data_IF_835459056404
#
_entry.id   IF_835459056404
#
_cell.length_a   1.000
_cell.length_b   1.000
_cell.length_c   1.000
_cell.angle_alpha   90.00
_cell.angle_beta   90.00
_cell.angle_gamma   90.00
#
_symmetry.space_group_name_H-M   'P 1'
#
loop_
_entity.id
_entity.type
_entity.pdbx_description
1 polymer ?
#
# COMPACT_ATOMS: atom_id res chain seq x y z
N UNK A 1 32.67 1.82 -42.35
CA UNK A 1 31.41 1.88 -40.92
C UNK A 1 31.31 0.56 -40.44
N UNK A 2 31.75 0.49 -39.39
CA UNK A 2 31.97 -0.67 -38.20
C UNK A 2 30.54 -0.32 -37.23
N UNK A 3 29.47 -1.29 -37.34
CA UNK A 3 28.76 -1.79 -36.43
C UNK A 3 28.99 -2.30 -35.40
N UNK A 4 28.93 -1.67 -34.40
CA UNK A 4 28.65 -2.38 -33.01
C UNK A 4 27.39 -1.86 -32.25
N UNK A 5 26.99 -2.82 -32.87
CA UNK A 5 25.02 -2.78 -32.11
C UNK A 5 25.76 -3.51 -30.60
N UNK A 6 25.90 -2.67 -29.81
CA UNK A 6 26.03 -3.16 -28.38
C UNK A 6 25.00 -3.13 -27.58
N UNK A 7 24.04 -4.74 -28.09
CA UNK A 7 23.04 -5.15 -27.10
C UNK A 7 22.73 -5.05 -25.59
N UNK A 8 22.21 -4.35 -24.98
CA UNK A 8 21.11 -3.53 -24.08
C UNK A 8 21.38 -4.49 -22.92
N UNK A 9 21.23 -5.94 -22.81
CA UNK A 9 20.85 -6.77 -22.34
C UNK A 9 21.84 -7.47 -20.93
N UNK A 10 23.18 -7.39 -20.74
CA UNK A 10 24.01 -8.02 -20.36
C UNK A 10 24.74 -6.87 -19.33
N UNK A 11 24.90 -5.90 -19.70
CA UNK A 11 25.35 -4.91 -18.89
C UNK A 11 24.62 -4.20 -18.25
N UNK A 12 23.45 -4.08 -18.52
CA UNK A 12 22.25 -3.35 -17.65
C UNK A 12 22.00 -4.83 -16.51
N UNK A 13 21.71 -6.06 -16.77
CA UNK A 13 21.46 -7.09 -15.77
C UNK A 13 22.88 -7.66 -15.09
N UNK A 14 23.87 -7.41 -15.28
CA UNK A 14 24.63 -7.05 -14.45
C UNK A 14 24.80 -5.96 -13.05
N UNK A 15 24.65 -4.85 -13.78
CA UNK A 15 24.48 -3.54 -12.88
C UNK A 15 22.88 -3.32 -11.87
N UNK A 16 21.79 -4.41 -12.40
CA UNK A 16 21.06 -5.19 -11.39
C UNK A 16 21.52 -5.41 -10.36
N UNK A 17 22.09 -6.66 -10.59
CA UNK A 17 23.15 -7.67 -9.25
C UNK A 17 24.07 -6.83 -8.42
N UNK A 18 24.41 -5.73 -9.01
CA UNK A 18 25.09 -4.66 -8.58
C UNK A 18 24.31 -3.94 -7.38
N UNK A 19 23.71 -3.67 -7.84
CA UNK A 19 22.45 -2.42 -6.84
C UNK A 19 22.49 -1.96 -5.71
N UNK A 20 21.37 -1.61 -5.16
CA UNK A 20 21.08 -1.22 -3.67
C UNK A 20 20.90 -2.58 -3.09
N UNK A 21 19.47 -3.22 -3.62
CA UNK A 21 19.06 -4.59 -3.50
C UNK A 21 19.84 -5.86 -2.87
N UNK A 22 21.02 -6.40 -3.72
CA UNK A 22 21.89 -7.54 -3.58
C UNK A 22 22.55 -7.01 -2.63
N UNK A 23 23.19 -5.65 -2.29
CA UNK A 23 23.89 -5.69 -1.36
C UNK A 23 23.53 -5.75 0.27
N UNK A 24 22.02 -4.90 0.24
CA UNK A 24 21.20 -4.83 1.45
C UNK A 24 20.84 -6.29 2.20
N UNK A 25 20.06 -7.30 0.71
CA UNK A 25 20.12 -8.76 1.32
C UNK A 25 21.56 -9.68 1.57
N UNK A 26 22.16 -8.99 1.24
CA UNK A 26 23.69 -10.02 1.34
C UNK A 26 24.14 -9.50 3.05
N UNK A 27 23.76 -8.43 3.26
CA UNK A 27 24.03 -7.83 4.79
C UNK A 27 23.07 -8.25 5.63
N UNK A 28 21.80 -8.92 5.12
CA UNK A 28 20.87 -9.26 5.67
C UNK A 28 21.13 -11.02 6.43
N UNK A 29 21.25 -11.58 5.24
CA UNK A 29 22.03 -12.73 4.96
C UNK A 29 22.85 -13.65 6.24
N UNK A 30 23.99 -12.51 6.03
CA UNK A 30 25.42 -12.61 6.86
C UNK A 30 24.75 -12.09 8.31
N UNK A 31 24.00 -11.11 8.26
CA UNK A 31 23.71 -10.90 9.74
C UNK A 31 22.73 -10.97 10.45
N UNK A 32 22.05 -12.55 9.83
CA UNK A 32 20.68 -13.17 9.89
C UNK A 32 20.38 -12.57 11.88
N UNK A 33 21.22 -13.14 12.93
CA UNK A 33 20.73 -12.97 14.49
C UNK A 33 20.87 -11.58 14.73
N UNK A 34 21.71 -10.62 13.95
CA UNK A 34 21.31 -9.03 14.49
C UNK A 34 20.35 -8.13 13.77
N UNK A 35 19.17 -8.52 15.11
CA UNK A 35 17.95 -7.36 14.89
C UNK A 35 17.83 -5.99 14.23
N UNK A 36 18.82 -5.06 14.68
CA UNK A 36 18.84 -4.28 14.06
C UNK A 36 19.44 -4.14 12.68
N UNK A 37 20.13 -4.99 12.20
CA UNK A 37 20.38 -5.09 10.94
C UNK A 37 19.33 -5.45 10.20
N UNK A 38 18.08 -6.84 10.46
CA UNK A 38 17.45 -7.27 10.30
C UNK A 38 15.94 -5.76 10.07
N UNK A 39 15.96 -5.05 10.82
CA UNK A 39 15.45 -3.99 11.35
C UNK A 39 15.69 -2.60 10.04
N UNK A 40 16.51 -2.71 9.71
CA UNK A 40 17.04 -1.39 9.17
C UNK A 40 17.43 -1.73 7.29
N UNK A 41 17.39 -3.53 7.51
CA UNK A 41 17.40 -3.96 6.06
C UNK A 41 16.20 -3.99 5.03
N UNK A 42 15.21 -4.78 6.06
CA UNK A 42 13.23 -4.34 6.02
C UNK A 42 12.87 -2.92 5.83
N UNK A 43 13.61 -1.87 6.16
CA UNK A 43 13.23 -0.59 6.36
C UNK A 43 13.40 0.08 4.70
N UNK A 44 14.66 -0.40 4.60
CA UNK A 44 15.74 0.47 3.23
C UNK A 44 14.69 -0.39 2.02
N UNK A 45 14.70 -1.96 2.40
CA UNK A 45 13.48 -2.57 1.14
C UNK A 45 12.12 -1.77 1.21
N UNK A 46 11.61 -1.68 2.03
CA UNK A 46 10.28 -0.95 2.07
C UNK A 46 10.36 0.47 1.48
N UNK A 47 11.99 1.01 1.20
CA UNK A 47 11.23 2.51 0.56
C UNK A 47 12.04 2.44 -1.09
N UNK A 48 12.78 1.42 -1.15
CA UNK A 48 13.04 1.17 -2.49
C UNK A 48 11.99 0.28 -3.03
N UNK A 49 11.22 -0.56 -2.66
CA UNK A 49 9.40 -1.13 -2.74
C UNK A 49 8.87 -0.01 -3.28
N UNK A 50 8.91 1.29 -3.28
CA UNK A 50 8.17 1.99 -3.54
C UNK A 50 8.18 2.68 -5.25
N UNK A 51 9.32 1.96 -5.70
CA UNK A 51 9.63 2.16 -7.04
C UNK A 51 9.38 0.26 -7.52
N UNK A 52 9.12 0.86 -8.96
CA UNK A 52 8.49 -0.58 -9.78
C UNK A 52 9.57 -1.31 -10.13
N UNK A 53 10.48 -0.31 -10.29
CA UNK A 53 11.99 -0.92 -11.11
C UNK A 53 13.09 -1.74 -9.54
N UNK A 54 13.02 -1.55 -8.63
CA UNK A 54 13.45 -1.65 -7.48
C UNK A 54 12.81 -2.64 -6.98
N UNK A 55 11.54 -2.25 -7.02
CA UNK A 55 10.55 -3.66 -6.88
C UNK A 55 10.60 -5.40 -7.13
N UNK A 56 10.70 -4.77 -8.80
CA UNK A 56 11.35 -6.07 -9.69
C UNK A 56 12.54 -6.87 -9.42
N UNK A 57 13.53 -6.02 -9.19
CA UNK A 57 14.84 -6.22 -8.29
C UNK A 57 14.96 -6.97 -7.32
N UNK A 58 13.84 -6.47 -6.44
CA UNK A 58 14.08 -7.16 -4.92
C UNK A 58 13.39 -8.72 -5.13
N UNK A 59 12.19 -8.87 -5.76
CA UNK A 59 11.69 -10.32 -5.82
C UNK A 59 12.55 -10.70 -6.57
N UNK A 60 13.02 -10.26 -7.75
CA UNK A 60 14.40 -11.39 -8.41
C UNK A 60 15.39 -11.69 -8.06
N UNK A 61 16.03 -11.08 -6.75
CA UNK A 61 17.41 -11.43 -6.32
C UNK A 61 16.70 -12.27 -5.09
N UNK A 62 15.96 -12.43 -4.51
CA UNK A 62 15.32 -13.67 -3.61
C UNK A 62 14.87 -12.70 -2.59
N UNK A 63 14.49 -11.38 -2.05
CA UNK A 63 14.27 -10.53 -1.15
C UNK A 63 13.19 -11.05 -0.60
N UNK A 64 12.04 -11.63 -0.93
CA UNK A 64 10.56 -11.69 -0.43
C UNK A 64 11.02 -13.05 0.95
N UNK A 65 11.50 -14.08 0.22
CA UNK A 65 12.22 -15.45 1.21
C UNK A 65 12.99 -14.60 2.23
N UNK A 66 14.16 -13.75 2.25
CA UNK A 66 14.96 -13.18 3.04
C UNK A 66 14.23 -12.24 4.25
N UNK A 67 13.37 -12.03 3.59
CA UNK A 67 12.24 -10.74 4.48
C UNK A 67 11.17 -11.58 5.48
N UNK A 68 11.11 -12.67 5.29
CA UNK A 68 10.12 -13.66 5.85
C UNK A 68 11.05 -14.79 6.64
N UNK A 69 12.45 -14.94 6.24
CA UNK A 69 12.80 -15.45 7.18
C UNK A 69 13.35 -14.39 8.46
N UNK A 70 13.94 -13.17 8.34
CA UNK A 70 14.07 -12.63 8.99
C UNK A 70 12.55 -12.09 10.19
N UNK A 71 11.88 -11.98 9.63
CA UNK A 71 10.22 -12.01 9.95
C UNK A 71 9.93 -13.06 11.62
N UNK A 72 10.19 -14.39 10.84
CA UNK A 72 9.94 -15.71 11.46
C UNK A 72 11.50 -15.29 12.38
N UNK A 73 12.65 -15.22 12.42
CA UNK A 73 13.86 -15.22 13.14
C UNK A 73 13.99 -14.51 14.06
N UNK A 74 13.08 -13.14 13.88
CA UNK A 74 12.55 -12.30 14.84
C UNK A 74 11.74 -12.08 14.98
N UNK A 75 10.23 -12.94 15.37
CA UNK A 75 9.18 -13.06 15.31
C UNK A 75 8.99 -12.05 16.97
N UNK A 76 9.79 -11.98 17.90
CA UNK A 76 9.43 -11.06 18.94
C UNK A 76 9.66 -9.88 18.72
N UNK A 77 10.47 -9.22 17.74
CA UNK A 77 11.02 -7.92 17.51
C UNK A 77 9.18 -7.00 16.84
N UNK A 78 8.82 -5.98 17.42
CA UNK A 78 7.72 -5.53 16.79
C UNK A 78 8.63 -4.88 15.72
N UNK A 79 9.75 -4.03 15.83
CA UNK A 79 10.15 -3.18 14.82
C UNK A 79 10.74 -3.94 13.95
N UNK A 80 11.02 -5.23 13.78
CA UNK A 80 11.35 -6.10 12.35
C UNK A 80 9.82 -6.31 11.74
N UNK A 81 9.23 -6.67 12.85
CA UNK A 81 7.64 -7.07 11.65
C UNK A 81 7.04 -5.81 11.51
N UNK A 82 7.06 -4.44 11.91
CA UNK A 82 6.91 -3.58 11.24
C UNK A 82 7.13 -3.10 9.91
N UNK A 83 8.90 -2.97 9.92
CA UNK A 83 9.58 -2.65 8.64
C UNK A 83 9.18 -3.81 7.16
N UNK A 84 9.34 -5.11 8.17
CA UNK A 84 8.97 -6.20 7.33
C UNK A 84 7.57 -6.25 6.60
N UNK A 85 6.39 -6.24 7.20
CA UNK A 85 4.90 -6.14 6.67
C UNK A 85 4.92 -4.70 5.93
N UNK A 86 5.71 -3.73 5.85
CA UNK A 86 5.77 -2.29 5.51
C UNK A 86 6.44 -2.82 4.36
N UNK A 87 7.55 -3.27 4.06
CA UNK A 87 8.10 -3.57 2.94
C UNK A 87 7.49 -4.70 2.17
N UNK A 88 6.93 -5.84 2.62
CA UNK A 88 5.92 -6.82 2.29
C UNK A 88 4.61 -6.36 1.56
N UNK A 89 3.80 -5.35 2.07
CA UNK A 89 2.57 -4.16 1.19
C UNK A 89 3.27 -3.60 0.45
N UNK A 90 4.32 -3.00 0.09
CA UNK A 90 5.00 -2.30 -1.17
C UNK A 90 5.05 -3.96 -2.32
N UNK A 91 5.77 -4.39 -1.74
CA UNK A 91 6.44 -5.83 -2.47
C UNK A 91 5.05 -6.23 -3.45
N UNK A 92 3.99 -6.81 -2.44
CA UNK A 92 2.98 -6.89 -2.94
C UNK A 92 1.71 -5.98 -3.46
N UNK A 93 2.12 -5.25 -3.85
CA UNK A 93 1.52 -4.30 -4.95
C UNK A 93 1.39 -5.00 -6.42
N UNK A 94 3.03 -5.35 -6.82
CA UNK A 94 2.84 -6.09 -7.76
C UNK A 94 2.31 -7.51 -7.58
N UNK A 95 1.90 -8.16 -8.98
CA UNK A 95 1.83 -9.55 -9.27
C UNK A 95 2.59 -10.63 -8.99
N UNK A 96 3.81 -10.13 -9.27
CA UNK A 96 4.85 -10.69 -9.04
C UNK A 96 5.23 -10.85 -7.30
N UNK A 97 5.39 -9.84 -7.08
CA UNK A 97 5.30 -10.06 -5.59
C UNK A 97 4.63 -10.78 -4.94
N UNK A 98 3.23 -10.61 -5.09
CA UNK A 98 2.03 -11.56 -4.69
C UNK A 98 2.34 -13.13 -4.92
N UNK A 99 2.85 -13.64 -5.66
CA UNK A 99 3.28 -15.06 -6.36
C UNK A 99 4.58 -15.25 -5.43
N UNK A 100 5.48 -14.34 -5.59
CA UNK A 100 6.68 -14.75 -4.63
C UNK A 100 5.94 -15.13 -2.92
N UNK A 101 5.25 -14.42 -2.22
CA UNK A 101 4.80 -14.42 -1.02
C UNK A 101 4.38 -16.08 -0.91
N UNK A 102 3.65 -16.17 -2.03
CA UNK A 102 2.58 -17.31 -1.94
C UNK A 102 3.39 -18.85 -2.57
N UNK A 103 4.57 -18.29 -3.11
CA UNK A 103 5.36 -20.19 -3.56
C UNK A 103 6.53 -19.93 -2.77
N UNK A 104 6.69 -19.22 -1.32
CA UNK A 104 7.22 -19.56 -0.35
C UNK A 104 5.98 -19.93 0.65
N UNK A 105 6.56 -21.24 0.88
CA UNK A 105 6.07 -22.59 1.83
C UNK A 105 5.84 -21.50 3.28
N UNK A 106 4.79 -21.53 3.83
CA UNK A 106 4.16 -20.80 4.58
C UNK A 106 4.42 -19.03 4.89
N UNK A 107 4.52 -18.51 3.51
CA UNK A 107 4.76 -17.22 3.47
C UNK A 107 3.59 -16.34 3.78
N UNK A 108 2.68 -16.96 3.26
CA UNK A 108 1.08 -16.03 4.48
C UNK A 108 1.07 -16.24 6.05
N UNK A 109 1.59 -17.40 6.12
CA UNK A 109 1.46 -18.02 8.03
C UNK A 109 2.47 -17.31 8.22
N UNK A 110 3.71 -16.79 7.71
CA UNK A 110 4.59 -15.73 8.57
C UNK A 110 3.84 -14.18 8.86
N UNK A 111 2.83 -13.70 8.41
CA UNK A 111 2.49 -12.73 7.88
C UNK A 111 1.36 -12.36 9.02
N UNK A 112 0.84 -13.64 9.00
CA UNK A 112 -0.25 -13.94 10.27
C UNK A 112 0.19 -14.20 11.43
N UNK A 113 1.27 -14.68 11.23
CA UNK A 113 1.68 -14.70 12.86
C UNK A 113 2.20 -13.32 13.24
N UNK A 114 2.98 -12.91 12.91
CA UNK A 114 2.84 -11.49 13.20
C UNK A 114 2.49 -10.94 13.99
N UNK A 115 0.76 -10.83 13.26
CA UNK A 115 -0.13 -10.17 13.36
C UNK A 115 -0.31 -10.55 14.53
N UNK A 116 -0.74 -11.95 15.02
CA UNK A 116 -1.15 -12.57 16.12
C UNK A 116 -0.09 -12.65 17.32
N UNK A 117 1.00 -12.14 16.95
CA UNK A 117 1.87 -12.28 17.84
C UNK A 117 2.22 -10.66 18.53
N UNK A 118 1.91 -9.87 17.30
CA UNK A 118 2.14 -8.63 18.26
C UNK A 118 0.66 -7.68 17.80
N UNK A 119 -0.13 -8.21 18.14
CA UNK A 119 -1.74 -7.78 18.53
C UNK A 119 -1.92 -6.43 18.63
N UNK A 120 -1.00 -5.83 19.41
CA UNK A 120 -1.37 -4.23 19.92
C UNK A 120 -0.46 -3.24 19.33
N UNK A 121 0.22 -3.59 18.38
CA UNK A 121 1.33 -2.71 17.26
C UNK A 121 0.52 -2.49 16.21
N UNK A 122 -0.09 -1.11 16.34
CA UNK A 122 -0.58 -0.78 14.93
C UNK A 122 0.02 -0.84 13.42
N UNK A 123 0.85 -0.42 14.07
CA UNK A 123 1.84 -0.60 12.21
C UNK A 123 2.17 -2.10 11.81
N UNK A 124 2.16 -3.41 12.89
CA UNK A 124 1.96 -4.26 12.26
C UNK A 124 1.09 -4.97 11.75
N UNK A 125 -0.22 -4.47 12.62
CA UNK A 125 -1.95 -4.55 12.48
C UNK A 125 -2.29 -3.97 10.71
N UNK A 126 -1.99 -2.94 10.61
CA UNK A 126 -2.28 -2.17 9.45
C UNK A 126 -1.51 -2.84 8.11
N UNK A 127 -0.09 -2.77 8.16
CA UNK A 127 0.46 -3.32 7.10
C UNK A 127 0.40 -4.87 7.10
N UNK A 128 0.03 -5.21 7.81
CA UNK A 128 -0.26 -6.56 7.91
C UNK A 128 -1.33 -7.16 7.33
N UNK A 129 -2.81 -6.50 7.22
CA UNK A 129 -4.20 -6.45 6.69
C UNK A 129 -3.44 -6.00 5.24
N UNK A 130 -2.87 -5.05 5.12
CA UNK A 130 -2.40 -4.59 3.80
C UNK A 130 -1.94 -5.60 2.86
N UNK A 131 -1.25 -6.43 3.51
CA UNK A 131 -0.92 -7.47 2.63
C UNK A 131 -1.67 -8.76 2.25
N UNK A 132 -2.53 -9.00 3.45
CA UNK A 132 -3.52 -9.28 3.13
C UNK A 132 -4.60 -9.30 2.11
N UNK A 133 -4.80 -7.89 2.18
CA UNK A 133 -5.86 -7.32 1.46
C UNK A 133 -5.21 -7.02 -0.37
N UNK A 134 -3.90 -6.96 -0.69
CA UNK A 134 -3.21 -7.17 -1.71
C UNK A 134 -3.29 -8.47 -2.22
N UNK A 135 -2.94 -9.35 -1.55
CA UNK A 135 -3.46 -10.93 -2.04
C UNK A 135 -4.93 -11.10 -2.24
N UNK A 136 -5.83 -10.60 -1.85
CA UNK A 136 -7.28 -11.31 -2.16
C UNK A 136 -8.01 -10.09 -3.29
N UNK A 137 -6.87 -8.86 -4.03
CA UNK A 137 -7.33 -8.96 -5.13
C UNK A 137 -7.64 -9.51 -6.25
N UNK A 138 -6.77 -10.60 -6.11
CA UNK A 138 -6.89 -11.61 -7.38
C UNK A 138 -7.28 -13.11 -6.53
N UNK A 139 -8.21 -13.29 -7.75
CA UNK A 139 -8.97 -14.45 -7.34
C UNK A 139 -8.04 -15.78 -6.77
N UNK A 140 -6.85 -15.75 -7.40
CA UNK A 140 -5.98 -16.80 -7.11
C UNK A 140 -5.35 -17.24 -5.80
N UNK A 141 -4.77 -15.97 -4.70
CA UNK A 141 -4.75 -15.99 -3.19
C UNK A 141 -5.41 -16.46 -2.63
N UNK A 142 -6.95 -16.64 -3.33
CA UNK A 142 -7.95 -16.06 -1.79
C UNK A 142 -8.14 -17.23 -0.63
N UNK A 143 -8.08 -18.32 -1.94
CA UNK A 143 -7.85 -20.02 -0.56
C UNK A 143 -6.84 -20.01 0.10
N UNK A 144 -5.78 -19.29 -0.39
CA UNK A 144 -4.47 -19.81 0.04
C UNK A 144 -4.48 -18.12 1.21
N UNK A 145 -4.84 -17.07 1.59
CA UNK A 145 -5.38 -16.53 2.40
C UNK A 145 -6.28 -16.68 3.50
N UNK A 146 -7.18 -17.42 3.18
CA UNK A 146 -8.38 -18.18 3.95
C UNK A 146 -7.56 -19.14 4.72
N UNK A 147 -6.51 -20.07 4.52
CA UNK A 147 -6.02 -21.37 4.80
C UNK A 147 -4.77 -20.72 5.54
N UNK A 148 -3.99 -19.55 5.37
CA UNK A 148 -3.38 -19.44 6.57
C UNK A 148 -3.88 -18.91 7.75
N UNK A 149 -5.06 -18.15 7.93
CA UNK A 149 -6.16 -18.13 8.58
C UNK A 149 -6.04 -16.19 8.74
N UNK A 150 -5.87 -15.67 7.54
CA UNK A 150 -5.58 -14.50 7.36
C UNK A 150 -7.06 -13.48 7.70
N UNK A 151 -8.52 -14.54 7.28
CA UNK A 151 -9.61 -13.38 7.84
C UNK A 151 -9.62 -13.50 9.12
N UNK A 152 -9.53 -14.19 10.36
CA UNK A 152 -9.66 -14.43 11.37
C UNK A 152 -8.39 -12.93 11.95
N UNK A 153 -7.25 -13.04 11.77
CA UNK A 153 -6.22 -12.09 11.65
C UNK A 153 -7.52 -10.40 11.43
N UNK A 154 -7.73 -10.64 10.13
CA UNK A 154 -8.20 -9.11 10.05
C UNK A 154 -9.24 -8.86 10.63
N UNK A 155 -10.12 -9.74 11.06
CA UNK A 155 -11.15 -9.48 12.14
C UNK A 155 -10.56 -8.75 13.30
N UNK A 156 -10.04 -9.38 13.80
CA UNK A 156 -9.05 -9.62 15.19
C UNK A 156 -8.04 -8.02 15.44
N UNK A 157 -7.73 -7.77 14.52
CA UNK A 157 -6.90 -6.72 13.77
C UNK A 157 -7.92 -5.41 13.76
N UNK A 158 -8.70 -5.37 13.65
CA UNK A 158 -10.04 -4.42 12.94
C UNK A 158 -10.96 -4.28 14.66
N UNK A 159 -11.20 -5.49 15.11
CA UNK A 159 -11.64 -5.54 16.79
C UNK A 159 -10.75 -4.52 17.62
N UNK A 160 -9.59 -4.99 17.62
CA UNK A 160 -8.60 -4.29 18.57
C UNK A 160 -8.37 -2.68 18.07
N UNK A 161 -8.38 -2.76 16.85
CA UNK A 161 -7.85 -1.08 16.39
C UNK A 161 -9.46 -0.46 15.99
N UNK A 162 -10.16 -0.21 16.55
CA UNK A 162 -11.92 0.69 16.28
C UNK A 162 -11.12 1.93 16.37
N UNK A 163 -9.95 2.86 16.39
CA UNK A 163 -10.08 3.89 16.44
C UNK A 163 -9.04 4.21 15.21
N UNK A 164 -8.27 3.19 14.59
CA UNK A 164 -7.12 3.31 13.57
C UNK A 164 -7.65 3.32 12.56
N UNK A 165 -7.86 4.23 11.47
CA UNK A 165 -8.23 4.71 10.37
C UNK A 165 -7.45 3.99 9.18
N UNK A 166 -6.63 3.95 9.28
CA UNK A 166 -5.40 2.22 8.43
C UNK A 166 -5.62 0.86 8.70
N UNK A 167 -5.60 0.60 9.98
CA UNK A 167 -6.11 -0.54 10.15
C UNK A 167 -7.61 -1.03 9.65
N UNK A 168 -8.68 -0.14 9.52
CA UNK A 168 -9.76 -0.22 9.52
C UNK A 168 -10.34 0.13 7.91
N UNK A 169 -9.47 0.63 7.43
CA UNK A 169 -9.46 0.85 5.96
C UNK A 169 -8.90 -0.47 5.08
N UNK A 170 -7.96 -1.11 5.60
CA UNK A 170 -7.55 -2.31 4.87
C UNK A 170 -8.13 -3.30 5.17
N UNK A 171 -8.73 -3.55 6.13
CA UNK A 171 -9.49 -4.54 6.70
C UNK A 171 -10.85 -4.83 6.08
N UNK A 172 -11.31 -3.64 5.97
CA UNK A 172 -12.67 -3.06 5.05
C UNK A 172 -12.58 -3.67 3.54
N UNK A 173 -11.27 -3.01 3.25
CA UNK A 173 -10.55 -3.26 1.96
C UNK A 173 -10.62 -4.75 1.53
N UNK A 174 -9.90 -5.83 2.17
CA UNK A 174 -9.78 -7.23 2.14
C UNK A 174 -11.34 -7.90 2.22
N UNK A 175 -11.97 -7.48 3.30
CA UNK A 175 -13.21 -7.94 3.68
C UNK A 175 -14.09 -7.71 1.81
N UNK A 176 -14.09 -6.42 1.95
CA UNK A 176 -14.85 -6.34 0.08
C UNK A 176 -14.07 -7.20 -1.36
N UNK A 177 -13.02 -7.65 -1.23
CA UNK A 177 -12.25 -7.92 -1.95
C UNK A 177 -12.31 -9.61 -1.77
N UNK A 178 -12.49 -10.17 -0.85
CA UNK A 178 -12.99 -11.32 -0.66
C UNK A 178 -14.60 -11.54 -1.00
N UNK A 179 -15.33 -10.70 -0.80
CA UNK A 179 -17.04 -10.70 -0.51
C UNK A 179 -17.18 -10.68 -2.28
N UNK A 180 -16.57 -9.94 -3.28
CA UNK A 180 -16.59 -10.00 -4.52
C UNK A 180 -16.37 -11.90 -5.29
N UNK A 181 -17.57 -12.01 -5.34
CA UNK A 181 -16.84 -13.52 -6.38
C UNK A 181 -16.08 -13.01 -7.25
N UNK A 182 -15.19 -13.68 -7.57
CA UNK A 182 -13.55 -13.59 -8.81
C UNK A 182 -14.96 -13.82 -9.73
N UNK A 183 -14.97 -13.24 -10.78
CA UNK A 183 -15.62 -13.67 -12.08
C UNK A 183 -14.61 -15.13 -12.64
N UNK A 184 -15.46 -15.89 -12.73
CA UNK A 184 -14.57 -17.71 -12.50
C UNK A 184 -15.96 -17.16 -14.19
N UNK A 185 -14.76 -17.29 -15.03
CA UNK A 185 -15.24 -18.14 -17.00
C UNK A 185 -16.47 -17.89 -17.24
N UNK A 186 -16.57 -16.06 -17.38
CA UNK A 186 -17.36 -16.03 -18.82
C UNK A 186 -16.71 -16.39 -19.77
N UNK A 187 -16.43 -17.62 -20.20
CA UNK A 187 -16.11 -18.30 -21.63
C UNK A 187 -16.22 -19.84 -21.45
N UNK A 188 -16.49 -21.00 -21.18
CA UNK A 188 -17.08 -22.12 -21.74
C UNK A 188 -18.34 -22.62 -21.29
N UNK A 189 -19.17 -22.48 -23.29
CA UNK A 189 -21.00 -23.10 -22.73
C UNK A 189 -22.17 -22.77 -22.30
N UNK A 190 -22.77 -21.92 -22.59
CA UNK A 190 -23.99 -22.13 -23.53
C UNK A 190 -24.84 -21.36 -24.82
N UNK A 191 -24.31 -21.68 -25.35
CA UNK A 191 -25.71 -21.60 -26.25
C UNK A 191 -26.15 -21.92 -25.94
N UNK A 192 -27.77 -21.02 -25.30
CA UNK A 192 -29.25 -22.13 -25.36
C UNK A 192 -29.82 -20.38 -24.75
N UNK A 193 -30.61 -19.68 -25.62
CA UNK A 193 -31.89 -19.47 -24.87
C UNK A 193 -32.64 -19.64 -23.61
N UNK A 194 -32.62 -18.61 -22.91
CA UNK A 194 -33.70 -18.02 -22.07
C UNK A 194 -33.78 -17.59 -20.99
N UNK A 195 -35.03 -15.76 -21.26
CA UNK A 195 -34.86 -15.26 -20.29
C UNK A 195 -35.02 -15.50 -19.03
N UNK A 196 -34.62 -13.96 -18.63
CA UNK A 196 -34.43 -13.63 -17.02
C UNK A 196 -34.80 -12.30 -16.48
N UNK A 197 -35.75 -11.90 -16.39
CA UNK A 197 -36.18 -10.51 -15.51
C UNK A 197 -35.33 -9.98 -14.71
N UNK A 198 -34.63 -8.94 -14.63
CA UNK A 198 -33.93 -8.01 -13.31
C UNK A 198 -35.06 -8.30 -11.92
N UNK A 199 -34.39 -8.73 -11.19
CA UNK A 199 -35.27 -8.61 -9.42
C UNK A 199 -34.88 -7.30 -9.12
N UNK A 200 -36.50 -6.35 -9.36
CA UNK A 200 -36.50 -5.35 -8.69
C UNK A 200 -35.89 -4.86 -6.83
N UNK A 201 -35.57 -4.34 -6.87
CA UNK A 201 -34.77 -4.35 -5.19
C UNK A 201 -35.83 -3.36 -4.73
N UNK A 202 -36.72 -3.82 -3.77
CA UNK A 202 -37.71 -3.14 -2.91
C UNK A 202 -37.62 -1.93 -2.06
N UNK A 203 -37.00 -0.82 -2.54
CA UNK A 203 -36.91 0.27 -1.33
C UNK A 203 -38.31 0.28 -0.62
N UNK A 204 -37.73 0.04 0.57
CA UNK A 204 -38.58 -0.01 1.95
C UNK A 204 -38.42 1.65 2.55
N UNK A 205 -39.22 2.56 2.00
CA UNK A 205 -39.39 3.85 2.57
C UNK A 205 -39.86 3.84 3.63
N UNK A 206 -39.24 4.07 4.58
CA UNK A 206 -40.36 4.53 6.10
C UNK A 206 -40.60 5.73 6.54
N UNK A 207 -42.01 6.07 6.36
CA UNK A 207 -42.33 7.26 6.62
C UNK A 207 -42.85 7.41 7.73
N UNK A 208 -42.13 8.50 8.47
CA UNK A 208 -42.68 8.91 9.78
C UNK A 208 -43.38 9.72 9.69
N UNK A 209 -44.49 9.26 10.64
CA UNK A 209 -45.53 10.38 10.37
C UNK A 209 -45.46 11.18 11.71
N UNK A 210 -45.37 12.60 11.17
CA UNK A 210 -45.76 13.01 12.33
C UNK A 210 -47.07 13.64 12.43
N UNK A 211 -48.12 13.59 13.55
CA UNK A 211 -49.22 13.90 13.47
C UNK A 211 -49.61 15.32 14.25
N UNK A 212 -50.46 16.19 13.68
CA UNK A 212 -50.55 17.42 14.67
C UNK A 212 -49.79 18.05 15.48
N UNK A 213 -50.35 19.76 15.60
CA UNK A 213 -51.21 20.62 15.44
C UNK A 213 -50.73 22.12 15.36
N UNK A 214 -51.05 22.59 14.06
CA UNK A 214 -51.84 23.75 13.73
C UNK A 214 -50.89 25.25 14.79
N UNK A 215 -51.68 26.94 13.99
CA UNK A 215 -50.87 27.17 13.24
C UNK A 215 -50.46 28.72 13.65
N UNK A 216 -49.98 29.59 13.03
CA UNK A 216 -49.76 30.96 13.15
C UNK A 216 -49.29 31.98 12.43
N UNK A 217 -49.10 32.34 11.59
CA UNK A 217 -48.62 34.24 10.71
C UNK A 217 -47.38 34.94 10.95
N UNK A 218 -46.40 34.65 9.60
CA UNK A 218 -45.49 35.80 9.98
C UNK A 218 -44.79 36.03 8.45
N UNK A 219 -45.44 36.54 7.29
CA UNK A 219 -44.75 37.25 6.15
C UNK A 219 -43.53 36.44 5.12
N UNK A 220 -43.43 36.24 4.01
CA UNK A 220 -42.89 36.53 3.08
C UNK A 220 -42.25 37.83 2.51
N UNK A 221 -41.23 38.25 2.11
CA UNK A 221 -40.71 37.70 1.04
C UNK A 221 -39.26 37.43 0.20
N UNK A 222 -39.41 36.53 -0.95
CA UNK A 222 -38.73 36.26 -2.10
C UNK A 222 -37.15 36.89 -1.88
N UNK A 223 -35.94 36.24 -2.72
CA UNK A 223 -35.86 35.58 -4.11
C UNK A 223 -35.08 34.45 -4.26
N UNK A 224 -34.99 33.67 -5.59
CA UNK A 224 -34.67 32.89 -6.49
C UNK A 224 -33.02 32.32 -6.45
N UNK A 225 -32.79 31.04 -7.06
CA UNK A 225 -31.78 30.87 -7.22
C UNK A 225 -30.27 30.02 -7.15
N UNK A 226 -29.71 28.77 -7.51
CA UNK A 226 -29.65 27.49 -7.69
C UNK A 226 -28.66 27.01 -8.10
N UNK A 227 -28.24 26.17 -7.53
CA UNK A 227 -27.30 24.48 -7.88
C UNK A 227 -26.30 25.20 -7.53
N UNK A 228 -25.19 24.11 -6.59
CA UNK A 228 -25.17 22.39 -7.38
C UNK A 228 -24.00 21.78 -6.48
N UNK A 229 -24.38 20.30 -6.35
CA UNK A 229 -23.36 19.69 -5.43
C UNK A 229 -21.77 19.59 -5.92
N UNK A 230 -21.26 19.09 -4.88
CA UNK A 230 -19.56 18.87 -5.50
C UNK A 230 -19.67 17.38 -5.45
N UNK A 231 -19.21 17.07 -6.91
CA UNK A 231 -18.61 16.00 -7.91
C UNK A 231 -17.33 15.28 -7.50
N UNK A 232 -17.37 14.21 -7.44
CA UNK A 232 -16.13 13.11 -7.46
C UNK A 232 -14.66 13.47 -8.16
N UNK A 233 -13.84 13.33 -7.25
CA UNK A 233 -12.54 13.05 -7.76
C UNK A 233 -11.52 12.05 -7.85
N UNK A 234 -11.28 11.57 -8.90
CA UNK A 234 -10.09 10.12 -9.22
C UNK A 234 -8.84 10.95 -9.71
N UNK A 235 -7.77 10.73 -9.44
CA UNK A 235 -6.47 10.39 -10.22
C UNK A 235 -6.14 11.61 -11.06
N UNK A 236 -4.35 11.72 -10.75
CA UNK A 236 -3.22 11.71 -11.39
C UNK A 236 -2.88 12.94 -12.24
N UNK A 237 -1.91 13.43 -12.13
CA UNK A 237 -0.55 13.98 -12.63
C UNK A 237 -0.45 15.10 -13.44
N UNK A 238 0.60 16.09 -12.84
CA UNK A 238 1.47 16.98 -13.85
C UNK A 238 0.67 18.27 -14.07
N UNK A 239 2.28 19.30 -13.54
CA UNK A 239 3.09 20.25 -13.79
C UNK A 239 2.40 21.80 -14.42
N UNK A 240 3.26 22.61 -14.25
CA UNK A 240 3.67 24.05 -14.67
C UNK A 240 2.28 25.15 -13.84
N UNK A 241 2.39 26.24 -13.63
CA UNK A 241 3.30 27.23 -13.84
C UNK A 241 3.90 28.20 -12.74
N UNK A 242 4.78 28.56 -12.50
CA UNK A 242 5.24 30.24 -12.69
C UNK A 242 4.25 31.76 -12.46
N UNK A 243 4.71 32.19 -11.18
CA UNK A 243 4.70 33.61 -10.77
C UNK A 243 5.76 34.86 -9.88
N UNK A 244 6.63 35.01 -10.95
CA UNK A 244 7.41 36.46 -10.03
C UNK A 244 5.91 37.26 -10.35
N UNK A 245 6.14 38.48 -9.85
CA UNK A 245 6.70 39.01 -9.33
C UNK A 245 7.07 40.17 -8.59
N UNK A 246 8.33 40.95 -8.15
CA UNK A 246 8.52 42.53 -7.78
C UNK A 246 7.75 43.07 -6.15
N UNK A 247 8.18 44.21 -5.58
CA UNK A 247 9.66 44.42 -5.49
C UNK A 247 10.55 45.47 -4.43
N UNK A 248 11.80 45.75 -3.99
CA UNK A 248 12.31 46.01 -3.21
C UNK A 248 12.14 47.78 -3.55
N UNK A 249 12.43 48.48 -2.39
CA UNK A 249 14.20 49.15 -2.01
C UNK A 249 14.66 48.99 -0.63
N UNK A 250 16.44 49.48 -0.70
CA UNK A 250 16.63 50.02 0.72
C UNK A 250 18.15 49.17 0.91
N UNK A 251 19.15 49.60 -0.06
CA UNK A 251 20.64 50.01 0.66
C UNK A 251 21.39 49.60 1.41
N UNK A 252 22.38 49.83 1.45
CA UNK A 252 24.17 50.17 1.81
C UNK A 252 24.54 49.11 1.84
N UNK A 253 25.97 48.93 1.21
CA UNK A 253 27.31 49.66 0.63
C UNK A 253 27.98 48.80 1.53
N UNK A 254 28.98 48.15 0.94
CA UNK A 254 30.61 47.84 1.27
C UNK A 254 31.39 48.44 1.96
N UNK A 255 32.55 47.59 2.52
CA UNK A 255 33.73 47.35 2.50
C UNK A 255 34.27 46.10 2.51
N UNK A 256 35.59 45.81 1.74
CA UNK A 256 36.84 45.10 1.91
C UNK A 256 37.66 45.48 3.56
N UNK A 257 37.81 44.19 3.96
CA UNK A 257 39.79 44.21 4.05
C UNK A 257 40.09 42.78 4.73
N UNK A 258 41.42 41.99 3.83
CA UNK A 258 42.51 41.82 4.56
C UNK A 258 42.83 41.70 5.93
N UNK A 259 43.25 40.31 6.89
CA UNK A 259 43.90 39.99 7.86
C UNK A 259 44.54 38.90 7.94
N UNK A 260 45.69 38.33 8.10
CA UNK A 260 46.62 37.12 8.65
C UNK A 260 47.06 37.51 9.46
N UNK A 261 46.71 36.64 10.38
CA UNK A 261 47.91 36.78 11.94
C UNK A 261 47.91 35.26 12.22
N UNK A 262 48.68 34.70 11.67
CA UNK A 262 50.03 33.51 12.19
C UNK A 262 50.09 33.02 13.62
N UNK A 263 50.23 31.84 13.55
CA UNK A 263 50.58 30.96 14.98
C UNK A 263 52.55 30.75 14.61
N UNK A 264 53.28 31.13 15.40
CA UNK A 264 54.43 30.44 15.63
C UNK A 264 54.58 31.64 16.95
#
# INVERSE_FOLDING_TARGET
ESSRSSSPSTATYHASLSGPPPAILSAMVLHKSTETVQEQGCGVLCNLALEDENRAVIIQVGGVPIILDAMELHAGSAAVQQQACKALCNITASGKGRCAIAERAGGLQVVVGAMQRHPREEMVQEYGCAVLCNMLFEAGFKGLVVEAGGLAAINTAMQEFLAAPGVQEQGLRALANLSCPGQSAAEADTTSSSTLRPVRASHRTVTLTRSGEDPTAGELPSTFLSSGAPTAIASVFSTLEEGGLEEHPGQSLLSSSSGSVDRS
#
